data_IF_196633544024
#
_entry.id   IF_196633544024
#
_cell.length_a   1.000
_cell.length_b   1.000
_cell.length_c   1.000
_cell.angle_alpha   90.00
_cell.angle_beta   90.00
_cell.angle_gamma   90.00
#
_symmetry.space_group_name_H-M   'P 1'
#
loop_
_entity.id
_entity.type
_entity.pdbx_description
1 polymer ?
#
# COMPACT_ATOMS: atom_id res chain seq x y z
N UNK A 1 -2.41 -9.31 -30.27
CA UNK A 1 -2.47 -9.27 -29.06
C UNK A 1 -2.55 -10.62 -28.51
N UNK A 2 -1.25 -10.77 -27.27
CA UNK A 2 -1.05 -11.93 -26.47
C UNK A 2 -2.36 -11.65 -25.80
N UNK A 3 -2.48 -13.24 -25.66
CA UNK A 3 -3.78 -13.43 -24.33
C UNK A 3 -3.28 -12.55 -22.80
N UNK A 4 -4.08 -11.78 -22.62
CA UNK A 4 -4.09 -10.93 -21.37
C UNK A 4 -4.88 -12.22 -20.46
N UNK A 5 -5.55 -12.91 -20.14
CA UNK A 5 -5.91 -14.16 -19.86
C UNK A 5 -5.07 -14.51 -19.02
N UNK A 6 -5.32 -14.16 -17.40
CA UNK A 6 -4.65 -14.55 -16.49
C UNK A 6 -5.46 -15.97 -16.35
N UNK A 7 -4.86 -16.73 -15.29
CA UNK A 7 -5.86 -18.46 -14.82
C UNK A 7 -6.66 -17.67 -13.76
N UNK A 8 -7.46 -16.76 -13.50
CA UNK A 8 -8.22 -15.88 -12.78
C UNK A 8 -8.79 -14.71 -12.82
N UNK A 9 -8.73 -14.09 -13.57
CA UNK A 9 -9.81 -13.30 -14.40
C UNK A 9 -9.86 -13.60 -16.34
N UNK A 10 -10.43 -12.98 -16.44
CA UNK A 10 -10.59 -12.41 -17.67
C UNK A 10 -10.70 -10.51 -18.51
N UNK A 11 -10.23 -10.31 -19.32
CA UNK A 11 -10.20 -9.10 -19.74
C UNK A 11 -11.14 -8.09 -21.01
N UNK A 12 -11.81 -7.31 -20.64
CA UNK A 12 -12.79 -6.73 -21.97
C UNK A 12 -11.96 -5.28 -22.30
N UNK A 13 -11.36 -4.91 -24.08
CA UNK A 13 -11.19 -4.14 -24.44
C UNK A 13 -12.49 -3.41 -24.06
N UNK A 14 -12.08 -1.28 -23.71
CA UNK A 14 -13.20 -0.62 -23.82
C UNK A 14 -12.55 0.43 -24.65
N UNK A 15 -13.55 1.48 -24.78
CA UNK A 15 -12.78 2.94 -25.22
C UNK A 15 -13.24 3.97 -23.95
N UNK A 16 -11.78 4.89 -24.01
CA UNK A 16 -12.18 5.52 -23.03
C UNK A 16 -13.46 6.72 -22.65
N UNK A 17 -14.20 6.95 -24.14
CA UNK A 17 -15.47 7.48 -23.96
C UNK A 17 -16.67 6.42 -23.52
N UNK A 18 -16.46 5.18 -22.87
CA UNK A 18 -17.17 4.36 -22.34
C UNK A 18 -16.64 4.03 -20.83
N UNK A 19 -15.69 4.96 -20.23
CA UNK A 19 -15.38 4.37 -19.19
C UNK A 19 -16.08 6.01 -18.57
N UNK A 20 -17.13 5.91 -17.52
CA UNK A 20 -17.97 6.71 -16.71
C UNK A 20 -16.85 7.32 -16.09
N UNK A 21 -17.05 8.99 -15.76
CA UNK A 21 -16.51 9.68 -15.45
C UNK A 21 -15.03 9.65 -15.61
N UNK A 22 -14.31 9.40 -16.68
CA UNK A 22 -13.16 9.62 -17.52
C UNK A 22 -12.72 10.84 -17.87
N UNK A 23 -13.72 11.62 -18.53
CA UNK A 23 -13.53 13.32 -18.97
C UNK A 23 -13.41 13.99 -17.73
N UNK A 24 -14.11 13.44 -17.11
CA UNK A 24 -14.08 14.17 -15.63
C UNK A 24 -13.00 14.57 -14.87
N UNK A 25 -11.93 13.63 -14.69
CA UNK A 25 -10.81 13.16 -14.09
C UNK A 25 -9.99 14.28 -13.75
N UNK A 26 -9.18 14.36 -12.94
CA UNK A 26 -7.72 15.97 -12.88
C UNK A 26 -6.98 14.48 -13.13
N UNK A 27 -6.66 14.46 -14.63
CA UNK A 27 -5.68 13.53 -15.23
C UNK A 27 -3.94 14.49 -15.25
N UNK A 28 -4.16 15.34 -14.78
CA UNK A 28 -2.94 16.34 -14.58
C UNK A 28 -2.29 15.35 -12.74
N UNK A 29 -3.28 15.68 -12.31
CA UNK A 29 -2.81 14.95 -10.58
C UNK A 29 -2.02 13.37 -11.24
N UNK A 30 -3.18 12.79 -12.09
CA UNK A 30 -2.71 11.37 -12.48
C UNK A 30 -1.26 11.40 -13.02
N UNK A 31 -1.06 11.72 -13.98
CA UNK A 31 0.28 12.35 -14.81
C UNK A 31 1.90 12.28 -13.68
N UNK A 32 1.57 13.13 -13.29
CA UNK A 32 2.46 13.68 -12.18
C UNK A 32 2.84 12.86 -11.07
N UNK A 33 1.90 11.69 -10.76
CA UNK A 33 1.94 10.31 -10.05
C UNK A 33 2.78 9.70 -11.34
N UNK A 34 2.42 9.17 -12.52
CA UNK A 34 3.21 8.37 -13.23
C UNK A 34 4.43 8.81 -13.94
N UNK A 35 4.57 9.87 -13.36
CA UNK A 35 5.91 10.77 -14.07
C UNK A 35 6.78 10.40 -12.81
N UNK A 36 6.09 10.39 -11.83
CA UNK A 36 6.94 9.85 -10.58
C UNK A 36 7.88 8.52 -10.67
N UNK A 37 7.36 7.41 -11.12
CA UNK A 37 7.48 6.33 -11.64
C UNK A 37 8.59 6.44 -12.96
N UNK A 38 8.03 7.03 -13.91
CA UNK A 38 8.75 7.34 -14.97
C UNK A 38 10.14 8.15 -14.68
N UNK A 39 11.06 9.05 -13.72
CA UNK A 39 11.51 9.26 -13.56
C UNK A 39 12.54 8.28 -13.00
N UNK A 40 11.77 7.33 -12.19
CA UNK A 40 12.40 6.44 -10.89
C UNK A 40 12.91 5.04 -11.97
N UNK A 41 12.13 4.92 -12.94
CA UNK A 41 12.44 3.77 -14.16
C UNK A 41 13.57 3.95 -15.16
N UNK A 42 14.10 5.46 -15.43
CA UNK A 42 14.82 5.78 -16.09
C UNK A 42 16.60 4.80 -15.91
N UNK A 43 16.56 4.84 -14.42
CA UNK A 43 17.86 3.96 -14.33
C UNK A 43 17.38 2.87 -13.12
N UNK A 44 16.33 2.14 -13.08
CA UNK A 44 15.94 1.20 -12.12
C UNK A 44 14.78 0.32 -13.52
N UNK A 45 14.78 -0.96 -12.71
CA UNK A 45 13.90 -1.94 -13.26
C UNK A 45 12.70 -1.97 -12.20
N UNK A 46 11.58 -2.26 -12.71
CA UNK A 46 10.55 -2.96 -12.32
C UNK A 46 10.34 -4.19 -12.42
N UNK A 47 10.13 -4.86 -11.85
CA UNK A 47 9.54 -6.86 -11.72
C UNK A 47 8.23 -6.58 -12.52
N UNK A 48 8.06 -7.26 -13.56
CA UNK A 48 6.85 -7.02 -14.37
C UNK A 48 5.85 -8.49 -13.39
N UNK A 49 4.92 -8.04 -13.89
CA UNK A 49 3.75 -9.13 -13.15
C UNK A 49 2.82 -10.22 -14.41
N UNK A 50 2.00 -11.30 -13.77
CA UNK A 50 1.62 -11.92 -15.21
C UNK A 50 0.47 -11.77 -15.85
N UNK A 51 -0.13 -10.12 -15.08
CA UNK A 51 -1.05 -9.65 -15.92
C UNK A 51 -0.73 -8.15 -16.42
N UNK A 52 -0.99 -7.68 -17.89
CA UNK A 52 -1.03 -6.52 -18.23
C UNK A 52 0.10 -6.15 -19.31
N UNK A 53 0.49 -4.78 -18.78
CA UNK A 53 2.11 -4.28 -19.46
C UNK A 53 3.07 -5.53 -18.81
N UNK A 54 3.98 -5.91 -19.63
CA UNK A 54 5.44 -5.94 -19.06
C UNK A 54 6.69 -4.75 -19.19
N UNK A 55 7.20 -4.62 -18.06
CA UNK A 55 8.27 -3.24 -17.73
C UNK A 55 8.31 -2.81 -19.24
N UNK A 56 8.96 -3.39 -19.73
CA UNK A 56 9.61 -2.98 -21.48
C UNK A 56 8.60 -2.62 -21.96
N UNK A 57 7.05 -2.72 -22.64
CA UNK A 57 5.91 -2.31 -22.90
C UNK A 57 6.35 -0.75 -22.25
N UNK A 58 6.15 -0.34 -20.68
CA UNK A 58 5.58 1.07 -20.47
C UNK A 58 7.09 1.94 -20.49
N UNK A 59 8.59 1.40 -21.06
CA UNK A 59 9.49 2.22 -20.69
C UNK A 59 9.50 3.36 -21.84
N UNK A 60 8.98 2.95 -23.10
CA UNK A 60 8.57 4.44 -24.18
C UNK A 60 7.25 4.94 -23.64
N UNK A 61 6.41 4.93 -22.89
CA UNK A 61 5.58 5.38 -22.33
C UNK A 61 6.09 6.57 -21.59
N UNK A 62 6.66 6.01 -20.57
CA UNK A 62 7.88 6.56 -19.44
C UNK A 62 8.46 7.67 -20.16
N UNK A 63 9.52 7.23 -21.11
CA UNK A 63 10.15 8.27 -21.96
C UNK A 63 9.49 9.41 -22.79
N UNK A 64 8.08 9.36 -22.85
CA UNK A 64 6.90 10.02 -23.90
C UNK A 64 6.72 11.16 -22.54
N UNK A 65 6.48 10.54 -21.04
CA UNK A 65 6.05 11.12 -20.05
C UNK A 65 7.06 12.21 -19.79
N UNK A 66 8.67 11.93 -19.51
CA UNK A 66 9.44 12.69 -19.03
C UNK A 66 9.51 13.71 -20.48
N UNK A 67 9.56 13.33 -21.60
CA UNK A 67 9.97 14.24 -22.23
C UNK A 67 8.54 15.28 -22.90
N UNK A 68 7.74 15.19 -22.29
CA UNK A 68 6.18 16.11 -22.36
C UNK A 68 6.36 17.24 -21.17
N UNK A 69 6.61 16.52 -19.89
CA UNK A 69 7.44 16.98 -18.72
C UNK A 69 7.91 18.21 -18.95
N UNK A 70 9.32 17.89 -19.59
CA UNK A 70 10.45 18.73 -19.75
C UNK A 70 10.16 20.41 -20.98
N UNK A 71 8.71 19.67 -21.62
CA UNK A 71 8.51 21.05 -22.88
C UNK A 71 7.66 22.05 -22.54
N UNK A 72 6.75 21.97 -21.28
CA UNK A 72 5.67 23.00 -21.60
C UNK A 72 5.04 22.43 -20.34
N UNK A 73 3.84 23.81 -19.85
CA UNK A 73 3.07 23.34 -18.51
C UNK A 73 2.13 22.30 -18.64
N UNK A 74 2.44 21.68 -17.69
CA UNK A 74 1.27 20.43 -18.11
C UNK A 74 -0.07 20.75 -17.35
N UNK A 75 -1.20 20.73 -18.24
CA UNK A 75 -2.50 20.90 -17.78
C UNK A 75 -3.40 19.32 -18.21
N UNK A 76 -4.91 19.54 -17.58
CA UNK A 76 -5.74 18.82 -17.63
C UNK A 76 -5.78 18.12 -19.53
N UNK A 77 -6.26 18.87 -19.95
CA UNK A 77 -6.68 18.40 -21.51
C UNK A 77 -5.15 17.60 -21.73
N UNK A 78 -4.15 18.15 -21.38
CA UNK A 78 -2.82 17.64 -22.82
C UNK A 78 -2.53 16.25 -22.07
N UNK A 79 -2.50 16.16 -20.44
CA UNK A 79 -2.35 15.17 -19.87
C UNK A 79 -3.58 14.29 -20.12
N UNK A 80 -4.89 13.91 -20.36
CA UNK A 80 -6.20 13.36 -20.49
C UNK A 80 -5.30 12.58 -22.21
N UNK A 81 -5.00 13.79 -23.02
CA UNK A 81 -4.84 13.36 -24.48
C UNK A 81 -3.67 12.25 -24.53
N UNK A 82 -2.66 13.01 -23.76
CA UNK A 82 -1.04 11.93 -23.24
C UNK A 82 -1.69 10.25 -23.30
N UNK A 83 -2.66 10.08 -22.04
CA UNK A 83 -3.38 8.84 -21.87
C UNK A 83 -4.37 8.41 -22.59
N UNK A 84 -4.90 9.18 -23.39
CA UNK A 84 -5.82 8.38 -24.32
C UNK A 84 -4.97 8.14 -25.80
N UNK A 85 -3.99 8.92 -25.97
CA UNK A 85 -3.05 8.57 -27.06
C UNK A 85 -1.84 7.22 -26.87
N UNK A 86 -1.32 7.20 -25.31
CA UNK A 86 -0.40 6.11 -25.03
C UNK A 86 -1.11 4.49 -24.82
N UNK A 87 -2.59 4.76 -24.19
CA UNK A 87 -2.84 3.39 -23.56
C UNK A 87 -4.19 2.90 -24.25
N UNK A 88 -4.20 1.91 -24.05
CA UNK A 88 -5.71 1.18 -24.61
C UNK A 88 -6.42 0.93 -22.65
N UNK A 89 -7.45 1.24 -22.88
CA UNK A 89 -8.45 0.70 -21.32
C UNK A 89 -8.77 -0.63 -21.53
N UNK A 90 -8.43 -1.45 -20.41
CA UNK A 90 -8.79 -2.53 -20.53
C UNK A 90 -9.09 -2.92 -18.78
N UNK A 91 -10.40 -3.45 -18.87
CA UNK A 91 -11.13 -3.85 -18.17
C UNK A 91 -11.03 -5.08 -17.79
N UNK A 92 -10.52 -5.63 -15.87
CA UNK A 92 -9.91 -6.66 -15.51
C UNK A 92 -11.59 -7.33 -14.72
N UNK A 93 -11.74 -8.31 -15.13
CA UNK A 93 -13.28 -9.34 -14.40
C UNK A 93 -12.73 -10.52 -13.83
N UNK A 94 -12.66 -9.96 -12.48
CA UNK A 94 -12.01 -12.01 -11.75
C UNK A 94 -12.94 -12.67 -11.92
N UNK A 95 -12.78 -13.50 -11.82
CA UNK A 95 -13.52 -15.20 -12.09
C UNK A 95 -14.64 -15.51 -10.87
N UNK A 96 -14.43 -14.77 -9.77
CA UNK A 96 -14.32 -15.24 -8.16
C UNK A 96 -15.29 -14.38 -7.37
N UNK A 97 -15.55 -13.24 -8.66
CA UNK A 97 -16.24 -11.95 -8.12
C UNK A 97 -16.86 -11.20 -9.32
N UNK A 98 -18.06 -10.38 -9.41
CA UNK A 98 -19.06 -9.75 -10.73
C UNK A 98 -17.16 -8.75 -10.86
N UNK A 99 -16.72 -7.67 -10.04
CA UNK A 99 -16.04 -6.91 -10.20
C UNK A 99 -15.30 -6.92 -9.10
N UNK A 100 -13.96 -6.70 -9.28
CA UNK A 100 -12.93 -5.70 -8.42
C UNK A 100 -13.42 -5.32 -7.20
N UNK A 101 -12.26 -5.05 -6.19
CA UNK A 101 -12.08 -4.64 -5.13
C UNK A 101 -11.33 -3.60 -4.41
N UNK A 102 -11.84 -2.58 -4.05
CA UNK A 102 -10.72 -1.75 -3.25
C UNK A 102 -10.99 -1.48 -1.60
N UNK A 103 -10.41 -1.23 -1.07
CA UNK A 103 -9.86 -0.61 0.44
C UNK A 103 -9.28 0.73 0.13
N UNK A 104 -8.89 1.59 1.18
CA UNK A 104 -8.26 2.60 1.81
C UNK A 104 -6.84 2.22 2.35
N UNK A 105 -5.81 3.09 1.96
CA UNK A 105 -4.81 3.26 3.14
C UNK A 105 -4.22 4.80 3.37
N UNK A 106 -3.49 5.04 4.44
CA UNK A 106 -2.82 6.67 4.64
C UNK A 106 -2.05 5.87 5.09
N UNK A 107 -0.97 7.55 6.01
CA UNK A 107 0.21 7.28 6.68
C UNK A 107 -0.90 8.20 7.78
N UNK A 108 -0.68 7.44 8.94
CA UNK A 108 -1.02 8.04 10.26
C UNK A 108 -0.40 9.24 10.58
N UNK A 109 -0.77 10.11 11.32
CA UNK A 109 0.41 11.08 11.93
C UNK A 109 0.17 11.15 13.26
N UNK A 110 1.49 10.65 13.95
CA UNK A 110 0.90 10.11 15.68
C UNK A 110 2.39 11.32 16.43
N UNK A 111 1.40 11.65 17.71
CA UNK A 111 2.81 12.51 18.94
C UNK A 111 3.58 11.21 19.43
N UNK A 112 4.64 11.58 18.95
CA UNK A 112 5.79 10.89 19.73
C UNK A 112 6.90 11.49 20.43
N UNK A 113 7.71 11.00 21.20
CA UNK A 113 8.74 11.15 21.75
C UNK A 113 10.18 10.43 21.40
N UNK A 114 11.47 10.92 21.02
CA UNK A 114 12.84 9.94 21.12
C UNK A 114 12.95 9.28 21.93
N UNK A 115 12.59 10.12 22.92
CA UNK A 115 13.26 9.27 24.42
C UNK A 115 11.61 8.65 24.97
N UNK A 116 12.60 7.20 25.73
CA UNK A 116 11.34 6.78 26.45
C UNK A 116 10.97 7.84 28.23
N UNK A 117 9.63 7.85 28.13
CA UNK A 117 8.91 8.91 28.85
C UNK A 117 7.64 7.58 29.23
N UNK A 118 7.38 8.33 31.04
CA UNK A 118 6.01 7.48 31.48
C UNK A 118 4.67 7.60 30.57
N UNK A 119 4.76 8.73 29.68
CA UNK A 119 3.68 8.68 28.61
C UNK A 119 4.15 7.95 27.36
N UNK A 120 5.14 8.44 27.08
CA UNK A 120 5.33 7.95 25.59
C UNK A 120 6.72 6.39 25.53
N UNK A 121 5.86 5.42 26.01
CA UNK A 121 6.29 3.87 26.96
C UNK A 121 6.47 3.08 25.47
N UNK A 122 6.10 3.04 24.01
CA UNK A 122 5.53 1.84 23.37
C UNK A 122 6.50 2.04 22.21
N UNK A 123 7.20 1.50 21.73
CA UNK A 123 8.72 1.81 20.96
C UNK A 123 7.83 1.46 19.48
N UNK A 124 8.45 2.34 18.41
CA UNK A 124 8.92 1.58 16.93
C UNK A 124 9.89 0.94 16.78
N UNK A 125 10.45 -0.02 16.37
CA UNK A 125 11.63 -0.49 16.27
C UNK A 125 12.20 -0.65 14.97
N UNK A 126 13.40 -0.18 14.56
CA UNK A 126 14.12 -0.47 13.47
C UNK A 126 14.53 -2.22 13.41
N UNK A 127 14.98 -2.37 11.88
CA UNK A 127 15.32 -4.12 11.33
C UNK A 127 16.26 -4.73 12.23
N UNK A 128 16.05 -5.11 13.00
CA UNK A 128 16.90 -6.52 13.87
C UNK A 128 18.01 -6.48 12.83
N UNK A 129 18.97 -6.90 13.85
CA UNK A 129 20.38 -7.78 12.52
C UNK A 129 20.50 -8.99 12.58
N UNK A 130 19.67 -9.87 13.66
CA UNK A 130 19.49 -11.26 13.31
C UNK A 130 18.12 -11.63 12.35
N UNK A 131 17.32 -10.64 11.94
CA UNK A 131 16.11 -10.75 11.04
C UNK A 131 16.83 -10.98 9.60
N UNK A 132 16.88 -12.21 9.09
CA UNK A 132 17.42 -12.60 7.80
C UNK A 132 16.30 -12.82 6.19
N UNK A 133 16.36 -12.32 5.45
CA UNK A 133 15.45 -12.71 4.46
C UNK A 133 15.67 -14.29 4.07
N UNK A 134 14.34 -14.58 3.95
CA UNK A 134 14.60 -16.35 4.01
C UNK A 134 14.14 -16.38 2.18
N UNK A 135 14.99 -17.45 1.55
CA UNK A 135 15.25 -17.65 -0.05
C UNK A 135 15.38 -19.03 -0.58
N UNK A 136 15.34 -19.67 -0.65
CA UNK A 136 15.63 -21.11 -1.92
C UNK A 136 16.74 -21.76 -1.16
N UNK A 137 17.90 -20.99 -0.94
CA UNK A 137 18.99 -21.28 -0.66
C UNK A 137 19.34 -21.34 1.24
N UNK A 138 18.45 -20.31 1.94
CA UNK A 138 18.22 -20.46 3.03
C UNK A 138 17.83 -21.13 4.31
N UNK A 139 16.56 -21.09 3.50
CA UNK A 139 15.35 -21.55 4.10
C UNK A 139 15.26 -22.71 4.48
N UNK A 140 15.19 -23.46 6.35
CA UNK A 140 15.19 -24.37 6.72
C UNK A 140 13.64 -25.48 5.92
N UNK A 141 13.81 -26.69 6.01
CA UNK A 141 12.45 -27.21 5.58
C UNK A 141 11.35 -27.23 6.63
N UNK A 142 11.83 -27.01 7.68
CA UNK A 142 10.67 -26.83 8.64
C UNK A 142 10.07 -25.22 8.63
N UNK A 143 10.37 -24.30 8.76
CA UNK A 143 9.54 -23.31 7.58
C UNK A 143 8.86 -23.20 6.66
N UNK A 144 7.33 -23.05 7.06
CA UNK A 144 6.66 -22.44 6.08
C UNK A 144 6.88 -21.77 4.99
N UNK A 145 6.47 -22.46 3.76
CA UNK A 145 6.94 -21.63 2.62
C UNK A 145 6.72 -20.38 1.85
N UNK A 146 6.06 -19.97 2.65
CA UNK A 146 5.13 -18.61 2.35
C UNK A 146 5.85 -17.36 3.69
N UNK A 147 6.76 -18.03 4.27
CA UNK A 147 7.34 -17.08 5.05
C UNK A 147 8.81 -16.45 4.66
N UNK A 148 8.88 -15.22 4.53
CA UNK A 148 9.64 -14.55 3.74
C UNK A 148 11.26 -13.64 4.46
N UNK A 149 10.84 -14.20 6.07
CA UNK A 149 11.96 -13.61 7.06
C UNK A 149 11.59 -14.74 8.05
N UNK A 150 13.24 -15.02 8.76
CA UNK A 150 13.09 -15.94 9.64
C UNK A 150 14.48 -14.93 10.87
N UNK A 151 14.74 -15.58 11.81
CA UNK A 151 15.80 -15.58 12.34
C UNK A 151 17.11 -16.01 12.54
N UNK A 152 18.23 -15.68 12.40
CA UNK A 152 19.68 -16.15 12.25
C UNK A 152 19.97 -16.03 13.67
N UNK A 153 19.80 -17.59 14.55
CA UNK A 153 20.68 -17.22 16.28
C UNK A 153 21.48 -18.92 15.82
N UNK A 154 22.58 -18.59 16.43
CA UNK A 154 23.54 -19.56 16.95
C UNK A 154 23.84 -20.96 15.71
N UNK A 155 24.16 -20.34 14.31
CA UNK A 155 24.01 -20.74 13.77
C UNK A 155 22.77 -21.29 12.56
N UNK A 156 21.70 -21.37 13.39
CA UNK A 156 20.31 -21.59 12.48
C UNK A 156 19.44 -20.74 12.20
N UNK A 157 18.98 -21.05 10.90
CA UNK A 157 17.50 -20.41 10.88
C UNK A 157 15.86 -21.20 11.34
N UNK A 158 15.82 -19.89 12.46
CA UNK A 158 13.95 -20.47 12.88
C UNK A 158 13.07 -19.11 12.52
N UNK A 159 12.01 -19.39 13.58
CA UNK A 159 10.67 -18.32 13.37
C UNK A 159 11.35 -16.94 14.13
N UNK A 160 10.85 -16.48 13.67
CA UNK A 160 11.77 -14.90 14.12
C UNK A 160 10.47 -14.85 15.71
N UNK A 161 10.73 -13.80 16.54
CA UNK A 161 9.94 -13.69 17.43
C UNK A 161 8.05 -13.09 16.87
N UNK A 162 7.28 -13.44 17.21
CA UNK A 162 5.82 -12.74 17.20
C UNK A 162 5.66 -11.27 17.69
N UNK A 163 4.49 -10.73 17.49
CA UNK A 163 4.04 -9.50 17.87
C UNK A 163 4.02 -9.96 19.91
N UNK A 164 3.32 -10.99 19.99
CA UNK A 164 3.07 -10.97 21.50
C UNK A 164 4.59 -10.63 22.39
N UNK A 165 5.60 -11.90 21.58
CA UNK A 165 6.84 -11.83 22.46
C UNK A 165 7.40 -10.33 22.46
N UNK A 166 7.29 -9.75 21.27
CA UNK A 166 7.64 -8.50 21.05
C UNK A 166 6.97 -7.50 21.94
N UNK A 167 6.34 -7.68 22.10
CA UNK A 167 5.12 -6.36 22.79
C UNK A 167 5.60 -6.97 24.66
N UNK A 168 5.91 -7.83 24.73
CA UNK A 168 6.50 -8.79 26.08
C UNK A 168 7.71 -8.52 26.19
N UNK A 169 8.55 -7.43 25.36
CA UNK A 169 9.93 -7.34 25.57
C UNK A 169 11.00 -8.10 25.18
N UNK A 170 10.82 -8.82 23.89
CA UNK A 170 11.71 -9.73 23.12
C UNK A 170 12.71 -9.62 22.79
N UNK A 171 12.96 -7.64 22.21
CA UNK A 171 13.54 -7.04 21.55
C UNK A 171 13.85 -5.59 22.91
N UNK A 172 13.63 -5.76 24.07
CA UNK A 172 13.91 -4.43 24.76
C UNK A 172 15.78 -4.80 25.48
N UNK A 173 16.25 -3.56 25.20
CA UNK A 173 17.89 -3.91 25.95
C UNK A 173 18.87 -3.78 24.52
N UNK A 174 18.16 -4.06 23.03
CA UNK A 174 18.65 -4.15 22.25
C UNK A 174 19.46 -3.20 21.42
N UNK A 175 18.82 -1.64 21.93
CA UNK A 175 19.05 -0.49 20.94
C UNK A 175 18.22 -0.43 20.14
N UNK A 176 17.62 -0.70 19.83
CA UNK A 176 16.58 -1.17 17.98
C UNK A 176 15.40 0.17 18.71
N UNK A 177 15.27 0.80 19.10
CA UNK A 177 14.16 1.57 19.32
C UNK A 177 14.39 2.91 18.59
N UNK A 178 13.13 3.48 17.36
CA UNK A 178 13.83 4.31 16.74
C UNK A 178 12.77 5.71 17.45
N UNK A 179 11.33 5.49 18.04
CA UNK A 179 10.80 6.84 19.18
C UNK A 179 10.24 5.85 19.71
N UNK A 180 9.58 6.55 20.42
CA UNK A 180 8.41 5.86 21.49
C UNK A 180 6.77 6.86 21.16
N UNK A 181 5.55 5.71 21.49
CA UNK A 181 4.68 6.67 21.40
C UNK A 181 3.59 6.42 22.28
N UNK A 182 2.48 6.72 22.56
CA UNK A 182 1.70 6.66 24.38
C UNK A 182 1.01 5.37 23.90
N UNK A 183 0.59 4.79 22.84
CA UNK A 183 -0.50 3.94 22.92
C UNK A 183 -0.07 2.94 21.75
N UNK A 184 -0.55 1.30 21.92
CA UNK A 184 0.43 0.36 21.26
C UNK A 184 -0.62 0.18 19.76
N UNK A 185 -2.16 0.34 20.04
CA UNK A 185 -3.10 0.50 19.06
C UNK A 185 -2.39 1.28 17.72
N UNK A 186 -2.11 2.58 18.42
CA UNK A 186 -1.40 3.57 16.99
C UNK A 186 -0.12 2.69 16.65
N UNK A 187 0.75 2.22 16.94
CA UNK A 187 1.79 0.96 16.44
C UNK A 187 1.15 -0.09 15.60
N UNK A 188 0.09 -0.36 16.02
CA UNK A 188 -0.80 -1.74 15.59
C UNK A 188 -0.81 -1.30 14.32
N UNK A 189 -1.61 0.01 13.94
CA UNK A 189 -2.73 1.33 13.05
C UNK A 189 -1.40 0.88 11.91
N UNK A 190 -0.29 1.19 12.66
CA UNK A 190 0.86 2.07 11.86
C UNK A 190 1.65 0.82 11.33
N UNK A 191 1.61 -0.30 11.85
CA UNK A 191 2.27 -2.27 10.90
C UNK A 191 1.02 -2.13 9.96
N UNK A 192 -0.21 -1.63 10.18
CA UNK A 192 -0.88 -2.34 8.87
C UNK A 192 -0.85 -1.49 8.16
N UNK A 193 -0.49 0.00 8.18
CA UNK A 193 -0.08 0.69 7.05
C UNK A 193 0.87 0.86 6.24
N UNK A 194 1.85 0.51 7.10
CA UNK A 194 3.18 0.24 6.68
C UNK A 194 4.40 1.25 6.72
N UNK A 195 3.61 3.09 6.97
CA UNK A 195 4.10 3.91 7.19
C UNK A 195 3.53 5.03 8.33
N UNK A 196 4.15 5.67 9.14
CA UNK A 196 3.70 6.84 9.50
C UNK A 196 4.80 8.11 9.61
N UNK A 197 3.41 8.81 10.32
CA UNK A 197 4.47 10.43 10.39
C UNK A 197 4.27 10.61 11.68
N UNK A 198 5.88 11.00 12.31
CA UNK A 198 5.91 11.22 14.34
C UNK A 198 6.00 12.74 14.04
N UNK A 199 5.95 13.31 15.26
CA UNK A 199 5.01 14.85 15.39
C UNK A 199 6.01 14.70 16.98
N UNK A 200 7.24 15.44 16.63
CA UNK A 200 7.94 15.31 17.84
C UNK A 200 7.44 16.73 18.68
N UNK A 201 8.08 16.58 20.05
CA UNK A 201 7.05 17.94 20.76
C UNK A 201 7.75 19.49 20.25
N UNK A 202 9.39 19.03 19.72
CA UNK A 202 10.34 20.46 19.36
C UNK A 202 9.67 20.86 17.72
N UNK A 203 8.50 20.64 16.75
CA UNK A 203 8.24 20.78 15.81
C UNK A 203 8.61 20.11 14.88
N UNK A 204 9.75 19.60 15.00
CA UNK A 204 10.27 18.37 14.02
C UNK A 204 9.53 17.06 13.65
N UNK A 205 9.64 16.63 12.28
CA UNK A 205 8.80 15.41 11.67
C UNK A 205 9.70 14.41 11.61
N UNK A 206 9.47 13.45 11.67
CA UNK A 206 10.08 11.81 11.32
C UNK A 206 9.28 11.29 10.65
N UNK A 207 9.21 10.40 9.47
CA UNK A 207 8.81 9.35 8.50
C UNK A 207 9.63 8.05 8.72
N UNK A 208 8.38 7.09 9.18
CA UNK A 208 8.92 6.05 9.37
C UNK A 208 8.21 5.13 8.24
N UNK A 209 9.26 3.97 7.21
CA UNK A 209 8.61 2.86 7.02
C UNK A 209 9.37 2.04 6.80
N UNK A 210 8.38 1.05 5.77
CA UNK A 210 8.53 -0.46 6.00
C UNK A 210 9.99 -0.57 5.72
N UNK A 211 10.26 -1.69 6.84
CA UNK A 211 11.75 -2.34 6.25
C UNK A 211 11.86 -3.41 6.06
N UNK A 212 11.05 -4.48 6.90
CA UNK A 212 11.00 -5.45 7.14
C UNK A 212 9.95 -6.08 7.94
N UNK A 213 9.25 -7.49 8.23
CA UNK A 213 8.69 -8.16 9.16
C UNK A 213 8.72 -9.05 9.30
N UNK A 214 8.59 -9.88 10.51
CA UNK A 214 8.75 -10.90 11.47
C UNK A 214 8.90 -12.08 10.50
N UNK A 215 8.08 -12.13 9.78
CA UNK A 215 7.80 -13.50 9.07
C UNK A 215 5.84 -13.82 9.21
N UNK A 216 5.79 -13.60 9.92
CA UNK A 216 4.68 -14.55 10.50
C UNK A 216 3.53 -13.88 9.89
N UNK A 217 2.34 -14.66 9.46
CA UNK A 217 0.79 -14.41 9.08
C UNK A 217 0.22 -13.29 9.54
N UNK A 218 -0.82 -12.40 8.69
CA UNK A 218 -1.03 -11.32 9.15
C UNK A 218 -3.14 -11.42 9.18
N UNK A 219 -2.90 -11.21 10.31
CA UNK A 219 -4.59 -11.34 10.89
C UNK A 219 -5.07 -10.11 11.29
N UNK A 220 -6.14 -9.39 10.74
CA UNK A 220 -6.61 -7.83 11.00
C UNK A 220 -7.45 -8.16 12.35
N UNK A 221 -7.38 -7.22 12.97
CA UNK A 221 -7.69 -7.16 14.52
C UNK A 221 -9.34 -7.13 14.22
N UNK A 222 -9.93 -6.38 12.88
CA UNK A 222 -11.58 -6.57 12.58
C UNK A 222 -12.23 -7.82 12.11
N UNK A 223 -11.19 -8.94 11.51
CA UNK A 223 -11.62 -9.87 11.42
C UNK A 223 -11.38 -11.12 12.71
N UNK A 224 -10.75 -10.65 14.06
CA UNK A 224 -10.76 -11.30 15.01
C UNK A 224 -11.77 -10.76 16.19
N UNK A 225 -12.33 -9.71 16.02
CA UNK A 225 -13.45 -9.24 16.46
C UNK A 225 -14.95 -9.72 15.98
N UNK A 226 -14.98 -9.83 14.30
CA UNK A 226 -16.26 -10.32 14.10
C UNK A 226 -16.39 -11.68 14.47
N UNK A 227 -14.78 -12.60 13.69
CA UNK A 227 -15.00 -14.11 15.18
C UNK A 227 -15.52 -14.14 15.98
N UNK A 228 -15.44 -13.25 17.28
CA UNK A 228 -16.05 -13.29 18.65
C UNK A 228 -17.19 -12.92 18.65
N UNK A 229 -17.55 -12.27 17.72
CA UNK A 229 -19.30 -11.91 18.12
C UNK A 229 -19.18 -10.48 18.19
N UNK A 230 -17.89 -9.64 18.36
CA UNK A 230 -18.25 -8.23 18.97
C UNK A 230 -18.31 -6.94 18.17
N UNK A 231 -17.90 -8.02 16.96
CA UNK A 231 -18.27 -6.42 15.48
C UNK A 231 -19.42 -7.48 14.52
N UNK A 232 -20.25 -6.76 13.78
CA UNK A 232 -21.15 -7.10 12.81
C UNK A 232 -20.26 -6.88 11.59
N UNK A 233 -20.13 -7.84 10.78
CA UNK A 233 -19.33 -7.65 9.27
C UNK A 233 -19.47 -6.29 8.86
N UNK A 234 -20.61 -5.87 8.58
CA UNK A 234 -21.33 -4.67 7.96
C UNK A 234 -20.32 -3.44 8.58
N UNK A 235 -20.30 -3.37 9.38
CA UNK A 235 -20.32 -2.29 10.69
C UNK A 235 -18.19 -2.06 10.95
N UNK A 236 -17.82 -3.05 10.25
CA UNK A 236 -16.48 -3.13 10.48
C UNK A 236 -15.86 -2.24 9.93
N UNK A 237 -14.96 -1.11 10.17
CA UNK A 237 -13.95 0.47 9.68
C UNK A 237 -12.82 -0.20 10.74
N UNK A 238 -12.02 0.58 10.42
CA UNK A 238 -10.99 1.31 11.01
C UNK A 238 -11.23 1.70 12.56
N UNK A 239 -12.12 2.83 12.38
CA UNK A 239 -12.89 3.78 13.14
C UNK A 239 -13.40 3.17 14.40
N UNK A 240 -14.20 1.77 14.05
CA UNK A 240 -15.02 1.05 14.80
C UNK A 240 -14.16 0.19 15.52
N UNK A 241 -13.30 -0.10 15.03
CA UNK A 241 -12.13 -1.47 15.50
C UNK A 241 -11.32 -0.61 16.67
N UNK A 242 -10.86 0.78 16.30
CA UNK A 242 -10.20 2.21 17.31
C UNK A 242 -11.38 2.34 18.46
N UNK A 243 -12.56 2.44 18.33
CA UNK A 243 -13.64 2.85 19.64
C UNK A 243 -13.42 1.52 20.14
N UNK A 244 -14.10 0.34 19.83
CA UNK A 244 -13.98 -1.12 20.51
C UNK A 244 -12.51 -1.14 21.35
N UNK A 245 -11.72 -0.71 20.78
CA UNK A 245 -10.72 -1.29 21.48
C UNK A 245 -10.36 -0.14 23.13
N UNK A 246 -10.32 1.00 22.39
CA UNK A 246 -10.72 2.19 23.42
C UNK A 246 -11.95 2.53 24.26
N UNK A 247 -12.73 1.38 24.25
CA UNK A 247 -13.42 1.59 25.19
C UNK A 247 -13.38 0.30 26.20
N UNK A 248 -12.30 -0.67 25.64
CA UNK A 248 -12.03 -2.10 26.56
C UNK A 248 -10.69 -2.38 26.46
N UNK A 249 -9.77 -1.47 26.91
CA UNK A 249 -7.92 -1.22 27.45
C UNK A 249 -7.57 -2.60 27.68
N UNK A 250 -8.49 -2.92 28.65
CA UNK A 250 -7.93 -4.58 29.44
C UNK A 250 -7.94 -5.55 28.44
N UNK A 251 -8.59 -5.72 27.34
CA UNK A 251 -8.67 -6.57 26.39
C UNK A 251 -7.45 -6.15 24.86
N UNK A 252 -7.44 -5.12 24.61
CA UNK A 252 -6.40 -4.80 23.56
C UNK A 252 -5.53 -5.88 23.26
N UNK A 253 -4.49 -6.21 24.07
CA UNK A 253 -3.66 -7.42 24.17
C UNK A 253 -4.52 -8.30 23.53
N UNK A 254 -5.34 -9.09 23.99
CA UNK A 254 -6.53 -10.14 23.86
C UNK A 254 -6.51 -10.26 21.72
N UNK A 255 -6.96 -8.95 21.36
CA UNK A 255 -7.12 -8.77 20.12
C UNK A 255 -5.80 -8.54 19.33
N UNK A 256 -4.96 -8.15 19.75
CA UNK A 256 -4.28 -7.37 18.85
C UNK A 256 -2.84 -8.54 19.27
N UNK A 257 -2.54 -9.23 19.31
CA UNK A 257 -1.74 -11.05 19.61
C UNK A 257 -2.29 -11.86 18.64
N UNK A 258 -3.75 -11.79 18.43
CA UNK A 258 -4.34 -12.39 17.18
C UNK A 258 -3.29 -12.30 15.61
N UNK A 259 -2.55 -11.15 15.66
CA UNK A 259 -1.81 -11.03 14.47
C UNK A 259 -0.12 -10.73 14.57
N UNK A 260 0.07 -11.83 14.29
CA UNK A 260 1.54 -12.59 14.41
C UNK A 260 2.40 -11.73 14.35
N UNK A 261 2.33 -11.00 12.66
CA UNK A 261 3.00 -10.27 11.84
C UNK A 261 3.33 -9.15 12.98
N UNK A 262 4.64 -8.78 12.99
CA UNK A 262 5.06 -7.54 13.70
C UNK A 262 6.05 -6.70 12.11
N UNK A 263 5.30 -5.57 12.09
CA UNK A 263 6.37 -4.74 11.38
C UNK A 263 7.25 -4.21 11.92
N UNK A 264 8.87 -3.93 11.10
CA UNK A 264 9.86 -2.69 11.61
C UNK A 264 10.22 -2.23 10.27
N UNK A 265 10.56 -0.96 10.87
CA UNK A 265 10.55 0.14 10.01
C UNK A 265 11.69 1.02 10.13
N UNK A 266 12.17 2.02 8.59
CA UNK A 266 13.46 2.79 8.72
C UNK A 266 12.90 4.17 8.81
N UNK A 267 13.65 4.81 9.28
CA UNK A 267 13.42 6.63 9.04
C UNK A 267 13.62 7.02 7.33
N UNK A 268 12.77 7.53 7.03
CA UNK A 268 12.94 8.64 6.29
C UNK A 268 12.45 10.18 6.50
N UNK A 269 13.09 11.04 5.44
CA UNK A 269 12.79 12.53 5.50
C UNK A 269 11.47 12.54 5.05
N UNK A 270 11.27 13.91 5.81
CA UNK A 270 10.04 14.34 5.15
C UNK A 270 10.49 15.36 4.54
N UNK A 271 10.24 15.60 3.51
CA UNK A 271 11.52 16.70 2.70
C UNK A 271 9.96 17.34 2.01
N UNK A 272 8.69 16.96 1.73
CA UNK A 272 7.61 17.37 1.10
C UNK A 272 6.31 16.77 2.36
N UNK A 273 6.24 17.71 3.06
CA UNK A 273 5.03 17.37 3.45
C UNK A 273 3.49 16.89 2.53
N UNK A 274 3.47 17.33 1.53
CA UNK A 274 2.03 17.04 0.49
C UNK A 274 2.27 15.13 0.00
N UNK A 275 3.16 15.05 0.10
CA UNK A 275 3.57 14.04 -0.71
C UNK A 275 3.61 12.91 0.37
N UNK A 276 3.17 11.85 -0.05
CA UNK A 276 3.00 10.37 1.13
C UNK A 276 4.43 9.76 1.00
N UNK A 277 4.67 8.59 1.96
CA UNK A 277 5.71 8.09 2.20
C UNK A 277 6.52 7.57 0.75
N UNK A 278 8.26 7.22 0.69
CA UNK A 278 8.23 6.83 -0.64
C UNK A 278 7.93 4.92 -0.57
N UNK A 279 7.29 4.54 -1.30
CA UNK A 279 6.57 2.89 -1.19
C UNK A 279 7.18 2.23 -1.82
N UNK A 280 6.48 0.93 -2.11
CA UNK A 280 7.22 -0.18 -2.80
C UNK A 280 7.92 -0.38 -4.05
N UNK A 281 6.99 0.70 -4.73
CA UNK A 281 8.03 1.30 -6.36
C UNK A 281 8.78 2.12 -5.92
N UNK A 282 9.42 2.46 -4.63
CA UNK A 282 10.70 3.41 -4.54
C UNK A 282 10.30 4.87 -4.94
N UNK A 283 8.99 5.25 -5.04
CA UNK A 283 8.81 6.72 -5.63
C UNK A 283 7.93 7.13 -4.30
N UNK A 284 7.59 8.49 -3.81
CA UNK A 284 6.91 9.14 -2.87
C UNK A 284 5.02 8.82 -3.51
N UNK A 285 4.76 8.33 -2.53
CA UNK A 285 3.05 8.44 -2.74
C UNK A 285 2.09 9.63 -3.24
N UNK A 286 1.19 9.93 -3.99
CA UNK A 286 0.23 10.82 -4.29
C UNK A 286 -1.27 10.22 -3.64
N UNK A 287 -1.58 11.33 -2.63
CA UNK A 287 -3.13 11.25 -2.26
C UNK A 287 -4.16 10.86 -3.88
N UNK A 288 -5.09 9.82 -3.33
CA UNK A 288 -5.58 9.27 -4.52
C UNK A 288 -5.20 9.66 -6.04
N UNK A 289 -4.06 9.29 -6.48
CA UNK A 289 -3.23 8.96 -7.18
C UNK A 289 -2.54 7.88 -7.04
N UNK A 290 -2.14 6.98 -5.96
CA UNK A 290 -1.07 6.21 -5.71
C UNK A 290 -1.99 4.69 -5.45
N UNK A 291 -1.71 3.47 -5.94
CA UNK A 291 -2.80 2.62 -5.93
C UNK A 291 -1.89 1.35 -5.31
N UNK A 292 -2.01 0.30 -4.30
CA UNK A 292 -1.46 -0.65 -3.83
C UNK A 292 -2.20 -1.74 -4.66
N UNK A 293 -1.17 -2.55 -5.35
CA UNK A 293 -1.51 -3.98 -6.25
C UNK A 293 -0.78 -5.11 -5.77
N UNK A 294 -1.41 -6.22 -6.21
CA UNK A 294 -0.54 -7.13 -6.24
C UNK A 294 0.86 -7.56 -7.17
N UNK A 295 1.17 -7.72 -6.83
CA UNK A 295 2.75 -7.62 -7.68
C UNK A 295 2.98 -9.04 -8.38
N UNK A 296 2.55 -9.91 -7.92
CA UNK A 296 2.38 -11.42 -8.74
C UNK A 296 1.47 -10.63 -10.07
N UNK A 297 0.27 -10.00 -9.94
CA UNK A 297 -0.35 -9.69 -11.43
C UNK A 297 0.04 -8.14 -12.34
N UNK A 298 0.74 -7.19 -11.52
CA UNK A 298 0.56 -5.91 -12.21
C UNK A 298 2.20 -5.72 -11.71
N UNK A 299 2.94 -5.22 -12.91
CA UNK A 299 4.23 -3.66 -12.88
C UNK A 299 3.81 -2.99 -12.25
N UNK A 300 4.48 -2.22 -11.67
CA UNK A 300 4.88 -1.01 -10.85
C UNK A 300 5.05 0.22 -12.15
N UNK A 301 4.19 1.18 -11.88
CA UNK A 301 3.95 2.40 -12.85
C UNK A 301 2.97 1.92 -13.74
N UNK A 302 2.44 1.13 -14.23
CA UNK A 302 1.04 0.66 -15.11
C UNK A 302 -0.26 1.76 -14.34
N UNK A 303 -0.86 2.09 -15.07
CA UNK A 303 -2.23 3.40 -14.63
C UNK A 303 -3.47 2.18 -14.44
N UNK A 304 -4.56 2.56 -13.65
CA UNK A 304 -5.49 1.98 -13.83
C UNK A 304 -6.41 3.01 -13.39
N UNK A 305 -7.59 2.76 -14.12
CA UNK A 305 -8.77 3.87 -13.45
C UNK A 305 -9.66 2.73 -12.92
N UNK A 306 -10.17 3.46 -11.81
CA UNK A 306 -10.88 2.93 -10.57
C UNK A 306 -12.06 3.55 -10.36
N UNK A 307 -12.94 2.59 -10.59
CA UNK A 307 -14.47 3.44 -10.73
C UNK A 307 -15.43 2.65 -9.68
N UNK A 308 -15.95 3.50 -8.43
CA UNK A 308 -16.31 2.22 -7.61
C UNK A 308 -17.72 2.69 -8.17
N UNK A 309 -18.78 1.49 -7.32
CA UNK A 309 -20.41 1.79 -8.08
C UNK A 309 -20.75 2.64 -6.94
N UNK A 310 -20.83 2.58 -5.87
CA UNK A 310 -21.14 3.15 -4.94
C UNK A 310 -20.73 4.52 -4.39
N UNK A 311 -21.51 5.39 -3.94
CA UNK A 311 -21.09 6.79 -2.84
C UNK A 311 -20.05 6.17 -1.77
N UNK A 312 -19.01 6.95 -1.90
CA UNK A 312 -17.92 6.69 -0.62
C UNK A 312 -18.68 7.47 0.89
N UNK A 313 -18.45 7.60 2.06
CA UNK A 313 -19.28 8.38 3.09
C UNK A 313 -19.32 9.15 3.17
N UNK A 314 -17.98 10.21 2.17
CA UNK A 314 -18.27 11.29 1.37
C UNK A 314 -19.62 11.91 0.53
N UNK A 315 -20.34 11.12 0.56
CA UNK A 315 -21.23 11.18 -0.60
C UNK A 315 -20.97 11.09 -2.32
N UNK A 316 -19.72 11.07 -2.38
CA UNK A 316 -19.12 10.78 -3.80
C UNK A 316 -18.76 9.45 -4.21
N UNK A 317 -18.61 9.33 -5.86
CA UNK A 317 -18.31 8.19 -6.70
C UNK A 317 -16.84 8.32 -6.46
N UNK A 318 -16.18 7.19 -6.37
CA UNK A 318 -14.25 7.66 -6.36
C UNK A 318 -14.51 6.87 -7.65
N UNK A 319 -13.77 8.09 -8.86
CA UNK A 319 -13.60 7.89 -9.93
C UNK A 319 -12.06 8.27 -10.59
N UNK A 320 -11.29 7.67 -10.53
CA UNK A 320 -9.74 8.45 -10.24
C UNK A 320 -9.12 7.41 -11.22
N UNK A 321 -8.17 8.34 -12.51
CA UNK A 321 -6.97 7.10 -12.53
C UNK A 321 -5.88 7.32 -11.44
N UNK A 322 -5.34 5.79 -11.61
CA UNK A 322 -4.01 5.81 -10.30
C UNK A 322 -3.25 5.17 -10.79
N UNK A 323 -2.15 4.97 -10.39
CA UNK A 323 -0.76 4.48 -10.76
C UNK A 323 -0.28 3.31 -9.39
N UNK A 324 -0.28 2.18 -10.22
CA UNK A 324 0.43 0.56 -9.35
C UNK A 324 2.13 1.74 -8.43
N UNK A 325 1.89 1.77 -7.60
CA UNK A 325 3.14 2.03 -6.71
C UNK A 325 3.41 2.21 -5.73
N UNK A 326 2.62 1.11 -5.08
CA UNK A 326 2.68 -0.24 -3.97
C UNK A 326 2.20 -1.23 -3.76
N UNK A 327 2.43 -1.86 -2.68
CA UNK A 327 1.92 -3.59 -2.55
C UNK A 327 1.35 -3.59 -1.30
N UNK A 328 0.85 -4.60 -0.75
CA UNK A 328 0.71 -5.14 0.44
C UNK A 328 0.30 -6.08 0.70
N UNK A 329 0.85 -6.88 1.74
CA UNK A 329 0.40 -8.51 1.79
C UNK A 329 -0.95 -8.88 1.95
N UNK A 330 -2.06 -7.70 2.21
CA UNK A 330 -3.45 -8.37 1.91
C UNK A 330 -4.04 -8.12 0.54
N UNK A 331 -3.07 -7.27 -0.12
CA UNK A 331 -3.53 -7.23 -1.46
C UNK A 331 -3.43 -7.81 -2.17
N UNK A 332 -4.69 -8.99 -2.68
CA UNK A 332 -4.41 -10.18 -3.43
C UNK A 332 -5.17 -10.25 -4.55
N UNK A 333 -4.47 -10.60 -5.83
CA UNK A 333 -5.83 -11.06 -7.15
C UNK A 333 -5.55 -10.09 -7.82
N UNK A 334 -5.93 -9.78 -9.13
CA UNK A 334 -6.32 -9.36 -10.36
C UNK A 334 -6.56 -7.99 -10.08
N UNK A 335 -7.47 -8.09 -9.52
CA UNK A 335 -8.77 -6.69 -9.31
C UNK A 335 -8.38 -6.13 -8.08
N UNK A 336 -7.75 -6.53 -7.53
CA UNK A 336 -7.50 -5.71 -5.91
C UNK A 336 -6.58 -4.62 -5.70
N UNK A 337 -6.84 -3.43 -4.91
CA UNK A 337 -6.26 -2.29 -5.24
C UNK A 337 -6.66 -1.88 -3.56
N UNK A 338 -5.82 -1.19 -2.85
CA UNK A 338 -6.20 -0.19 -1.90
C UNK A 338 -5.45 1.13 -2.29
N UNK A 339 -6.27 2.16 -2.08
CA UNK A 339 -6.12 3.30 -2.51
C UNK A 339 -5.66 4.30 -1.44
N UNK A 340 -4.37 4.93 -1.70
CA UNK A 340 -3.71 5.79 -0.83
C UNK A 340 -4.29 7.59 -0.75
N UNK A 341 -5.05 7.96 0.72
CA UNK A 341 -5.72 8.65 0.61
C UNK A 341 -4.57 9.99 0.83
N UNK A 342 -3.92 9.60 1.65
CA UNK A 342 -2.81 10.68 1.90
C UNK A 342 -2.37 10.71 3.12
N UNK A 343 -1.80 11.69 4.32
CA UNK A 343 -1.68 11.87 5.53
C UNK A 343 -2.22 12.45 6.20
N UNK A 344 -2.80 11.97 7.82
CA UNK A 344 -3.39 12.93 9.07
C UNK A 344 -4.56 12.07 9.23
N UNK A 345 -5.49 12.38 10.20
CA UNK A 345 -6.50 12.25 10.20
C UNK A 345 -7.59 12.49 9.56
N UNK A 346 -7.95 13.48 8.59
CA UNK A 346 -8.64 13.63 7.43
C UNK A 346 -8.26 12.39 6.51
N UNK A 347 -6.89 11.96 5.93
CA UNK A 347 -6.81 11.23 5.18
C UNK A 347 -7.49 9.51 5.89
N UNK A 348 -7.28 9.59 6.29
CA UNK A 348 -7.75 7.95 7.86
C UNK A 348 -9.31 7.96 7.60
N UNK A 349 -9.68 9.30 7.64
CA UNK A 349 -11.55 9.05 7.96
C UNK A 349 -11.85 8.36 6.81
N UNK A 350 -11.41 9.62 5.44
CA UNK A 350 -11.70 8.96 4.15
C UNK A 350 -11.27 7.20 3.79
N UNK A 351 -9.75 6.73 4.42
CA UNK A 351 -9.95 5.83 3.62
C UNK A 351 -10.21 4.97 4.35
N UNK A 352 -10.50 4.51 6.27
CA UNK A 352 -10.83 3.70 6.96
C UNK A 352 -12.52 3.48 6.56
N UNK A 353 -12.97 4.08 5.96
CA UNK A 353 -14.42 3.38 5.17
C UNK A 353 -14.59 3.14 3.83
N UNK A 354 -13.29 2.94 3.24
CA UNK A 354 -13.38 2.46 2.49
C UNK A 354 -13.45 1.04 2.10
N UNK A 355 -14.31 0.25 1.30
CA UNK A 355 -14.72 -1.04 1.24
C UNK A 355 -15.71 -1.44 0.47
N UNK A 356 -15.35 -1.34 -0.95
CA UNK A 356 -16.33 -0.78 -2.23
C UNK A 356 -15.84 -1.85 -3.54
N UNK A 357 -16.76 -2.71 -4.06
CA UNK A 357 -16.78 -3.00 -5.19
C UNK A 357 -16.19 -2.03 -6.55
N UNK A 358 -15.36 -1.92 -7.25
CA UNK A 358 -14.72 -1.11 -7.96
C UNK A 358 -14.69 -1.87 -9.42
N UNK A 359 -14.40 -1.18 -10.68
CA UNK A 359 -14.09 -1.58 -11.95
C UNK A 359 -12.74 -1.30 -11.93
N UNK A 360 -12.16 -2.49 -12.32
CA UNK A 360 -10.37 -2.13 -12.94
C UNK A 360 -10.30 -2.12 -13.98
N UNK A 361 -10.10 -0.70 -14.87
CA UNK A 361 -9.49 -0.53 -15.72
C UNK A 361 -7.98 -0.08 -16.10
N UNK A 362 -7.45 -1.06 -16.53
CA UNK A 362 -6.03 -1.58 -16.48
C UNK A 362 -5.63 -0.39 -17.85
N UNK A 363 -4.54 0.27 -18.02
CA UNK A 363 -3.89 1.32 -19.45
C UNK A 363 -3.35 0.27 -19.48
N UNK A 364 -3.26 -0.37 -20.65
CA UNK A 364 -2.31 -0.99 -21.62
C UNK A 364 -1.57 -0.07 -22.70
N UNK A 365 0.11 -0.33 -22.62
CA UNK A 365 0.77 0.51 -23.51
C UNK A 365 0.04 0.39 -24.64
N UNK A 366 -0.50 1.51 -25.96
CA UNK A 366 -0.47 0.91 -27.40
C UNK A 366 1.36 0.44 -27.64
N UNK A 367 0.92 -0.15 -28.62
CA UNK A 367 2.99 -1.03 -29.01
C UNK A 367 2.42 0.21 -29.93
N UNK A 368 3.84 1.21 -30.38
CA UNK A 368 4.06 1.79 -31.37
C UNK A 368 4.30 0.89 -32.28
N UNK A 369 3.73 1.53 -33.28
CA UNK A 369 4.56 1.00 -34.42
C UNK A 369 5.52 1.87 -35.00
N UNK A 370 6.73 0.78 -35.30
CA UNK A 370 7.77 1.77 -35.61
C UNK A 370 7.75 2.13 -36.86
N UNK A 371 8.04 3.04 -37.45
CA UNK A 371 7.79 3.62 -38.32
C UNK A 371 9.32 3.10 -39.46
#
# INVERSE_FOLDING_TARGET
MSDLSAAHCSTELLNFKDCAGWAEDDHAAAFYAFLKSAIYAETHLYKSGSLGPQFEDLVPVFAQARSLAAGQQIDRQTTRAFFERCFYPVKIIPHDRKTGFVTGFYEPEIAASRVKTAQYSVPFYRKPPDLIKLDADNRPKNLPEDMVFGRYHNGQVTEYFDRQAIDQGALADQGLEIAYVDNRVDVYFAHVQGAVRLNFDDGTQMRLTYAAKSGHGFTGAGRVLIDKGELEPAKVTMQSIRQWLAERPARIDEILWHNRSYIFFREAPVDDPLSGPVAAAKVPLSAQRSLAVDRKYHCFGTPFFINTHKNLENGEVFRHLMIAQDTGSAILGPARGDLFFGSGDAAGELAGGIRHDADFIMLVPRKTVAD
#
